data_IF_120673677904
#
_entry.id   IF_120673677904
#
_cell.length_a   1.000
_cell.length_b   1.000
_cell.length_c   1.000
_cell.angle_alpha   90.00
_cell.angle_beta   90.00
_cell.angle_gamma   90.00
#
_symmetry.space_group_name_H-M   'P 1'
#
loop_
_entity.id
_entity.type
_entity.pdbx_description
1 polymer ?
#
# COMPACT_ATOMS: atom_id res chain seq x y z
N UNK A 1 -8.41 -14.82 -1.24
CA UNK A 1 -8.17 -16.01 0.17
C UNK A 1 -8.77 -14.82 1.01
N UNK A 2 -7.98 -13.97 1.59
CA UNK A 2 -8.98 -12.77 2.56
C UNK A 2 -9.95 -12.76 2.45
N UNK A 3 -10.65 -12.24 0.94
CA UNK A 3 -12.23 -12.16 0.93
C UNK A 3 -13.10 -13.13 1.53
N UNK A 4 -12.55 -14.44 1.09
CA UNK A 4 -13.34 -16.00 1.34
C UNK A 4 -13.18 -15.95 3.13
N UNK A 5 -11.99 -15.94 3.41
CA UNK A 5 -12.07 -16.49 5.38
C UNK A 5 -12.77 -15.10 6.15
N UNK A 6 -12.57 -13.47 5.21
CA UNK A 6 -12.89 -12.51 6.40
C UNK A 6 -13.71 -11.50 6.03
N UNK A 7 -14.50 -12.00 4.81
CA UNK A 7 -15.80 -10.82 4.62
C UNK A 7 -16.64 -10.78 6.23
N UNK A 8 -16.45 -9.46 6.10
CA UNK A 8 -17.39 -8.78 7.35
C UNK A 8 -16.95 -7.71 7.56
N UNK A 9 -18.04 -7.18 8.85
CA UNK A 9 -17.32 -5.41 9.23
C UNK A 9 -15.79 -5.39 8.86
N UNK A 10 -15.23 -5.90 9.48
CA UNK A 10 -13.67 -5.34 10.07
C UNK A 10 -12.98 -6.02 8.25
N UNK A 11 -13.31 -6.19 7.18
CA UNK A 11 -12.67 -7.34 6.40
C UNK A 11 -11.53 -5.86 5.76
N UNK A 12 -12.00 -4.75 5.39
CA UNK A 12 -11.26 -3.30 5.36
C UNK A 12 -9.95 -3.39 5.72
N UNK A 13 -9.84 -3.62 7.53
CA UNK A 13 -9.13 -3.51 8.33
C UNK A 13 -8.11 -4.71 8.26
N UNK A 14 -8.97 -5.77 8.26
CA UNK A 14 -7.78 -6.64 8.70
C UNK A 14 -7.20 -6.68 6.88
N UNK A 15 -7.68 -6.52 5.77
CA UNK A 15 -7.32 -6.58 4.79
C UNK A 15 -5.60 -5.73 4.75
N UNK A 16 -5.82 -4.72 5.22
CA UNK A 16 -4.81 -3.26 5.32
C UNK A 16 -4.04 -3.69 6.37
N UNK A 17 -4.30 -4.29 7.87
CA UNK A 17 -2.97 -5.07 8.42
C UNK A 17 -2.61 -6.72 7.54
N UNK A 18 -3.08 -7.24 7.31
CA UNK A 18 -2.68 -8.43 6.31
C UNK A 18 -1.77 -8.11 5.23
N UNK A 19 -1.86 -6.76 4.43
CA UNK A 19 -1.31 -6.26 3.38
C UNK A 19 0.12 -5.71 3.61
N UNK A 20 -0.20 -5.01 5.24
CA UNK A 20 1.15 -4.42 5.57
C UNK A 20 2.03 -4.71 6.08
N UNK A 21 1.77 -5.82 7.04
CA UNK A 21 2.75 -7.40 8.20
C UNK A 21 2.65 -8.12 7.50
N UNK A 22 2.11 -9.43 6.94
CA UNK A 22 2.06 -10.46 6.05
C UNK A 22 2.59 -10.58 5.21
N UNK A 23 2.04 -9.98 4.04
CA UNK A 23 2.48 -10.26 2.37
C UNK A 23 3.70 -9.96 2.13
N UNK A 24 4.23 -8.54 2.93
CA UNK A 24 6.12 -8.07 2.48
C UNK A 24 6.65 -9.19 3.41
N UNK A 25 6.40 -10.35 4.17
CA UNK A 25 7.25 -11.38 4.55
C UNK A 25 6.88 -12.39 3.33
N UNK A 26 6.03 -12.53 2.83
CA UNK A 26 5.92 -13.68 1.95
C UNK A 26 6.46 -13.70 0.77
N UNK A 27 6.23 -12.23 0.08
CA UNK A 27 7.04 -11.72 -0.89
C UNK A 27 8.29 -11.45 -0.65
N UNK A 28 8.93 -11.33 0.32
CA UNK A 28 10.45 -11.56 0.63
C UNK A 28 10.90 -12.49 0.57
N UNK A 29 9.91 -13.86 0.88
CA UNK A 29 10.43 -15.11 1.20
C UNK A 29 10.21 -15.45 -0.14
N UNK A 30 9.51 -15.43 -1.45
CA UNK A 30 9.28 -16.01 -2.91
C UNK A 30 10.60 -15.59 -3.11
N UNK A 31 10.89 -14.28 -3.22
CA UNK A 31 11.43 -13.46 -3.90
C UNK A 31 12.75 -13.84 -3.30
N UNK A 32 13.53 -13.75 -2.51
CA UNK A 32 14.86 -15.01 -1.58
C UNK A 32 14.88 -15.76 -2.19
N UNK A 33 13.68 -17.03 -2.30
CA UNK A 33 13.80 -18.26 -2.81
C UNK A 33 13.75 -18.45 -4.23
N UNK A 34 13.29 -17.25 -5.34
CA UNK A 34 13.46 -17.01 -6.72
C UNK A 34 15.14 -16.77 -7.18
N UNK A 35 15.43 -16.07 -6.31
CA UNK A 35 17.34 -15.81 -6.71
C UNK A 35 17.70 -16.66 -5.96
N UNK A 36 17.84 -17.24 -4.82
CA UNK A 36 18.73 -18.14 -4.06
C UNK A 36 18.77 -19.72 -5.41
N UNK A 37 17.41 -19.80 -6.29
CA UNK A 37 17.06 -21.54 -7.22
C UNK A 37 17.87 -21.08 -7.92
N UNK A 38 17.83 -19.78 -8.55
CA UNK A 38 19.11 -19.00 -9.61
C UNK A 38 20.33 -19.67 -9.48
N UNK A 39 20.67 -19.01 -8.02
CA UNK A 39 21.81 -18.82 -7.14
C UNK A 39 22.49 -20.15 -7.58
N UNK A 40 21.55 -21.20 -7.44
CA UNK A 40 22.14 -22.46 -6.73
C UNK A 40 22.46 -23.71 -8.73
N UNK A 41 21.80 -22.78 -9.48
CA UNK A 41 21.85 -23.02 -10.52
C UNK A 41 22.91 -22.14 -11.71
N UNK A 42 23.53 -21.05 -11.40
CA UNK A 42 24.64 -20.56 -11.93
C UNK A 42 25.47 -19.86 -11.23
N UNK A 43 26.94 -19.85 -11.41
CA UNK A 43 28.22 -19.78 -10.85
C UNK A 43 28.31 -18.24 -10.29
N UNK A 44 27.65 -17.53 -10.86
CA UNK A 44 27.72 -15.62 -11.41
C UNK A 44 26.66 -15.26 -11.24
N UNK A 45 25.57 -14.55 -10.57
CA UNK A 45 24.66 -13.91 -10.65
C UNK A 45 24.74 -12.04 -10.43
N UNK A 46 24.08 -11.90 -11.41
CA UNK A 46 24.84 -9.71 -11.51
C UNK A 46 23.04 -9.40 -10.78
N UNK A 47 23.18 -7.95 -10.28
CA UNK A 47 22.50 -7.55 -9.41
C UNK A 47 21.25 -7.04 -10.66
N UNK A 48 21.47 -7.17 -11.75
CA UNK A 48 20.36 -7.11 -12.81
C UNK A 48 19.60 -8.27 -12.64
N UNK A 49 19.93 -9.64 -12.70
CA UNK A 49 19.62 -10.84 -12.61
C UNK A 49 18.59 -11.04 -11.58
N UNK A 50 19.37 -10.79 -10.01
CA UNK A 50 18.50 -11.09 -8.97
C UNK A 50 17.33 -10.06 -8.94
N UNK A 51 17.34 -8.69 -9.35
CA UNK A 51 17.16 -7.42 -8.93
C UNK A 51 15.34 -7.89 -10.20
N UNK A 52 15.59 -8.40 -11.93
CA UNK A 52 14.47 -8.71 -12.52
C UNK A 52 13.66 -10.38 -11.93
N UNK A 53 14.53 -10.95 -11.31
CA UNK A 53 13.87 -12.31 -10.70
C UNK A 53 13.04 -11.69 -9.37
N UNK A 54 13.22 -11.12 -8.57
CA UNK A 54 12.25 -10.79 -7.65
C UNK A 54 11.29 -9.52 -7.84
N UNK A 55 11.87 -8.29 -8.76
CA UNK A 55 10.90 -7.26 -9.32
C UNK A 55 9.76 -7.70 -10.30
N UNK A 56 10.28 -8.39 -11.41
CA UNK A 56 9.01 -8.46 -12.50
C UNK A 56 8.17 -9.54 -12.15
N UNK A 57 8.12 -10.59 -10.98
CA UNK A 57 7.04 -11.55 -10.95
C UNK A 57 5.87 -10.15 -9.85
N UNK A 58 7.00 -9.90 -9.13
CA UNK A 58 6.17 -8.75 -8.10
C UNK A 58 5.34 -8.04 -8.83
N UNK A 59 5.69 -6.80 -9.42
CA UNK A 59 5.22 -6.18 -10.86
C UNK A 59 4.19 -6.37 -11.39
N UNK A 60 4.43 -7.73 -12.27
CA UNK A 60 3.31 -8.50 -13.27
C UNK A 60 1.72 -8.78 -12.32
N UNK A 61 2.24 -9.28 -11.16
CA UNK A 61 1.34 -10.11 -10.32
C UNK A 61 0.70 -9.27 -9.68
N UNK A 62 1.51 -8.04 -9.12
CA UNK A 62 0.89 -6.69 -8.45
C UNK A 62 -0.49 -6.21 -9.33
N UNK A 63 0.49 -5.65 -10.74
CA UNK A 63 -0.70 -5.15 -11.65
C UNK A 63 -2.15 -5.99 -11.69
N UNK A 64 -1.65 -7.64 -12.39
CA UNK A 64 -2.76 -8.27 -12.64
C UNK A 64 -3.73 -8.58 -10.78
N UNK A 65 -3.47 -8.76 -10.22
CA UNK A 65 -3.98 -8.54 -8.70
C UNK A 65 -5.14 -7.28 -8.93
N UNK A 66 -4.54 -6.23 -8.77
CA UNK A 66 -5.26 -4.76 -8.89
C UNK A 66 -6.23 -4.55 -10.42
N UNK A 67 -6.10 -5.28 -11.37
CA UNK A 67 -6.72 -5.42 -12.64
C UNK A 67 -7.98 -6.37 -12.14
N UNK A 68 -7.29 -7.56 -11.23
CA UNK A 68 -8.36 -8.44 -11.13
C UNK A 68 -9.26 -8.00 -9.90
N UNK A 69 -9.17 -7.49 -9.22
CA UNK A 69 -9.58 -6.94 -8.27
C UNK A 69 -10.66 -5.77 -8.46
N UNK A 70 -10.13 -5.01 -9.33
CA UNK A 70 -11.51 -3.87 -10.16
C UNK A 70 -12.23 -4.69 -10.64
N UNK A 71 -11.85 -5.70 -11.57
CA UNK A 71 -12.71 -6.16 -12.41
C UNK A 71 -13.96 -6.97 -11.53
N UNK A 72 -13.48 -7.85 -10.50
CA UNK A 72 -14.21 -8.82 -9.32
C UNK A 72 -15.36 -7.15 -8.69
N UNK A 73 -14.81 -6.25 -8.18
CA UNK A 73 -16.04 -5.48 -6.95
C UNK A 73 -17.06 -4.56 -8.69
N UNK A 74 -16.39 -4.67 -9.62
CA UNK A 74 -17.32 -3.91 -10.41
C UNK A 74 -18.32 -4.23 -11.07
N UNK A 75 -17.60 -5.62 -11.88
CA UNK A 75 -18.80 -6.68 -12.28
C UNK A 75 -19.15 -7.78 -11.68
N UNK A 76 -18.56 -8.36 -10.62
CA UNK A 76 -18.98 -9.62 -10.40
C UNK A 76 -19.90 -9.45 -8.97
N UNK A 77 -19.37 -8.83 -8.03
CA UNK A 77 -19.20 -8.41 -6.27
C UNK A 77 -19.83 -7.09 -6.23
N UNK A 78 -20.66 -6.11 -6.86
CA UNK A 78 -20.96 -4.97 -6.51
C UNK A 78 -21.81 -4.41 -5.35
N UNK A 79 -21.96 -5.56 -4.19
CA UNK A 79 -22.79 -5.10 -2.94
C UNK A 79 -21.07 -5.31 -2.19
N UNK A 80 -20.32 -6.08 -2.59
CA UNK A 80 -18.76 -5.91 -1.99
C UNK A 80 -18.11 -4.46 -1.94
N UNK A 81 -18.10 -3.67 -2.97
CA UNK A 81 -17.88 -2.09 -3.39
C UNK A 81 -18.71 -1.52 -2.40
N UNK A 82 -20.08 -1.56 -2.57
CA UNK A 82 -20.72 -0.65 -1.43
C UNK A 82 -20.28 -0.90 -0.26
N UNK A 83 -20.34 -2.15 0.18
CA UNK A 83 -19.68 -2.28 1.77
C UNK A 83 -18.36 -1.89 1.87
N UNK A 84 -17.83 -2.08 0.83
CA UNK A 84 -16.54 -1.38 1.13
C UNK A 84 -16.22 0.29 1.07
N UNK A 85 -17.04 0.92 0.30
CA UNK A 85 -17.18 2.01 0.50
C UNK A 85 -17.53 2.98 1.54
N UNK A 86 -18.54 2.02 1.64
CA UNK A 86 -19.14 2.16 3.44
C UNK A 86 -18.01 2.02 4.21
N UNK A 87 -17.80 1.44 4.32
CA UNK A 87 -16.72 1.09 5.75
C UNK A 87 -15.34 1.88 5.66
N UNK A 88 -14.96 2.53 4.50
CA UNK A 88 -13.88 3.48 4.25
C UNK A 88 -14.80 4.79 4.87
N UNK A 89 -15.87 5.37 4.30
CA UNK A 89 -16.45 6.46 4.57
C UNK A 89 -16.19 6.53 5.92
N UNK A 90 -17.46 5.63 6.57
CA UNK A 90 -17.67 5.39 7.95
C UNK A 90 -15.89 5.35 8.92
N UNK A 91 -14.90 4.56 8.59
CA UNK A 91 -13.52 5.04 8.92
C UNK A 91 -13.04 6.32 9.08
N UNK A 92 -13.14 7.06 7.49
CA UNK A 92 -12.68 8.24 7.34
C UNK A 92 -13.72 9.36 8.88
N UNK A 93 -14.60 9.23 8.54
CA UNK A 93 -15.35 9.97 9.61
C UNK A 93 -15.00 9.49 10.63
N UNK A 94 -15.21 8.72 11.63
CA UNK A 94 -14.18 8.66 12.74
C UNK A 94 -13.11 8.62 12.61
N UNK A 95 -12.34 8.99 12.36
CA UNK A 95 -10.46 9.25 12.29
C UNK A 95 -10.73 10.72 12.51
N UNK A 96 -11.49 11.49 11.53
CA UNK A 96 -11.34 12.81 11.46
C UNK A 96 -12.22 13.46 13.06
N UNK A 97 -13.39 12.42 13.50
CA UNK A 97 -13.78 12.99 14.74
C UNK A 97 -12.90 12.77 15.88
N UNK A 98 -11.69 11.62 15.68
CA UNK A 98 -10.82 11.36 16.26
C UNK A 98 -9.73 12.63 16.84
N UNK A 99 -9.82 13.01 15.53
CA UNK A 99 -8.32 14.12 15.23
C UNK A 99 -8.80 15.18 15.64
N UNK A 100 -10.25 15.82 15.37
CA UNK A 100 -10.96 17.28 15.97
C UNK A 100 -11.07 17.44 17.63
N UNK A 101 -11.04 15.61 18.17
CA UNK A 101 -11.49 16.08 19.30
C UNK A 101 -10.09 15.85 20.32
N UNK A 102 -9.06 15.22 19.11
CA UNK A 102 -7.63 15.02 19.68
C UNK A 102 -6.91 16.71 19.88
N UNK A 103 -6.80 17.20 18.94
CA UNK A 103 -6.56 18.45 18.44
C UNK A 103 -7.19 19.66 19.18
N UNK A 104 -8.16 19.76 19.34
CA UNK A 104 -9.37 20.66 20.23
C UNK A 104 -8.80 20.82 21.58
N UNK A 105 -8.15 19.43 21.90
CA UNK A 105 -7.96 19.29 23.89
C UNK A 105 -6.44 19.91 23.75
N UNK A 106 -5.53 20.09 23.15
CA UNK A 106 -4.30 20.38 22.58
C UNK A 106 -4.26 21.94 22.73
N UNK A 107 -5.23 22.60 21.62
CA UNK A 107 -5.17 23.65 20.99
C UNK A 107 -5.65 24.81 22.49
N UNK A 108 -4.94 25.67 22.82
CA UNK A 108 -5.22 26.70 23.79
C UNK A 108 -5.49 28.26 23.10
N UNK A 109 -5.15 28.36 21.96
CA UNK A 109 -5.77 29.80 21.47
C UNK A 109 -7.02 29.55 20.95
N UNK A 110 -7.82 30.73 20.80
CA UNK A 110 -9.48 30.26 20.95
C UNK A 110 -9.06 30.83 19.60
N UNK A 111 -8.37 31.52 18.60
CA UNK A 111 -8.51 31.34 17.56
C UNK A 111 -8.07 30.14 16.81
N UNK A 112 -7.40 29.22 17.19
CA UNK A 112 -7.14 28.14 16.08
C UNK A 112 -8.15 27.36 16.53
N UNK A 113 -9.00 27.38 17.88
CA UNK A 113 -10.27 26.31 18.32
C UNK A 113 -10.96 26.52 17.19
N UNK A 114 -11.15 28.10 16.75
CA UNK A 114 -12.28 28.66 15.99
C UNK A 114 -12.15 27.84 14.15
N UNK A 115 -10.98 28.07 14.23
CA UNK A 115 -10.48 27.79 12.75
C UNK A 115 -10.16 26.28 12.78
N UNK A 116 -10.47 25.29 14.26
CA UNK A 116 -10.17 23.82 13.35
C UNK A 116 -11.77 23.65 13.31
N UNK A 117 -12.56 24.35 14.05
CA UNK A 117 -14.20 24.13 14.25
C UNK A 117 -15.13 24.30 13.05
N UNK A 118 -14.37 25.29 12.62
CA UNK A 118 -14.62 25.47 11.08
C UNK A 118 -14.30 24.94 10.45
N UNK A 119 -12.98 24.30 10.17
CA UNK A 119 -12.67 23.46 9.22
C UNK A 119 -13.34 21.58 9.40
N UNK A 120 -13.61 21.86 10.65
CA UNK A 120 -14.38 20.17 10.82
C UNK A 120 -16.59 20.62 10.34
N UNK A 121 -16.46 21.81 10.53
CA UNK A 121 -17.70 22.12 9.87
C UNK A 121 -17.62 22.27 8.52
N UNK A 122 -17.38 22.29 7.72
CA UNK A 122 -16.80 22.59 6.12
C UNK A 122 -16.70 21.29 5.96
N UNK A 123 -15.80 20.31 6.46
CA UNK A 123 -15.58 18.87 6.20
C UNK A 123 -16.91 17.78 6.61
N UNK A 124 -17.63 18.31 7.57
CA UNK A 124 -18.72 17.06 7.95
C UNK A 124 -19.68 16.71 7.15
N UNK A 125 -20.16 18.10 6.05
CA UNK A 125 -21.29 17.64 4.57
C UNK A 125 -20.50 16.73 3.96
N UNK A 126 -19.40 16.73 3.95
CA UNK A 126 -18.58 15.67 2.56
C UNK A 126 -18.70 13.67 2.69
N UNK A 127 -19.46 13.61 4.19
CA UNK A 127 -19.60 12.51 4.84
C UNK A 127 -20.90 12.06 4.55
N UNK A 128 -22.01 12.99 4.19
CA UNK A 128 -23.20 12.76 4.13
C UNK A 128 -23.94 11.68 2.83
N UNK A 129 -25.13 11.17 3.57
CA UNK A 129 -24.89 9.99 2.95
C UNK A 129 -25.23 10.10 0.82
N UNK A 130 -25.86 11.06 1.09
CA UNK A 130 -25.69 11.80 -0.54
C UNK A 130 -24.73 12.21 -1.03
N UNK A 131 -23.78 12.96 -0.46
CA UNK A 131 -22.55 13.05 -1.18
C UNK A 131 -21.80 11.87 -1.46
N UNK A 132 -21.90 10.72 -0.17
CA UNK A 132 -21.10 9.90 -0.02
C UNK A 132 -21.59 8.75 -1.77
N UNK A 133 -22.97 8.72 -1.90
CA UNK A 133 -23.09 7.77 -3.16
C UNK A 133 -22.89 7.80 -4.13
N UNK A 134 -22.34 9.34 -4.15
CA UNK A 134 -21.30 9.14 -5.61
C UNK A 134 -19.84 9.26 -5.50
N UNK A 135 -19.15 9.14 -3.95
CA UNK A 135 -17.80 8.74 -4.01
C UNK A 135 -17.20 7.46 -3.89
N UNK A 136 -17.24 6.89 -4.83
CA UNK A 136 -17.13 5.46 -5.35
C UNK A 136 -14.95 5.39 -5.74
N UNK A 137 -14.95 5.09 -4.52
CA UNK A 137 -12.97 4.63 -4.43
C UNK A 137 -12.28 3.86 -5.20
N UNK A 138 -13.60 3.18 -6.13
CA UNK A 138 -13.10 1.93 -6.90
C UNK A 138 -13.06 2.46 -8.46
N UNK A 139 -13.21 3.72 -8.68
CA UNK A 139 -13.59 4.06 -10.02
C UNK A 139 -11.99 4.25 -10.55
N UNK A 140 -11.86 3.71 -11.96
CA UNK A 140 -10.84 3.57 -12.71
C UNK A 140 -9.20 4.83 -12.22
N UNK A 141 -9.86 6.21 -12.20
CA UNK A 141 -8.81 7.51 -11.50
C UNK A 141 -8.33 7.34 -10.29
N UNK A 142 -9.25 6.76 -9.37
CA UNK A 142 -8.54 6.68 -8.09
C UNK A 142 -7.44 5.49 -7.84
N UNK A 143 -8.21 4.55 -8.80
CA UNK A 143 -7.62 3.02 -8.89
C UNK A 143 -6.27 3.41 -9.09
N UNK A 144 -6.18 3.95 -10.53
CA UNK A 144 -4.94 3.97 -11.13
C UNK A 144 -3.89 4.96 -10.49
N UNK A 145 -4.51 6.09 -9.69
CA UNK A 145 -4.00 7.36 -8.53
C UNK A 145 -3.29 6.72 -7.67
N UNK A 146 -3.99 5.44 -7.06
CA UNK A 146 -3.20 4.85 -5.86
C UNK A 146 -2.08 3.62 -6.51
N UNK A 147 -2.35 3.02 -7.54
CA UNK A 147 -1.63 2.61 -7.79
C UNK A 147 -0.14 3.01 -8.53
N UNK A 148 -0.25 4.26 -9.39
CA UNK A 148 0.98 5.21 -9.32
C UNK A 148 1.71 5.42 -8.23
N UNK A 149 1.06 5.61 -7.29
CA UNK A 149 1.94 6.22 -5.88
C UNK A 149 2.42 5.24 -5.21
N UNK A 150 1.85 3.76 -5.67
CA UNK A 150 2.80 2.52 -5.03
C UNK A 150 3.97 2.60 -6.15
N UNK A 151 3.93 2.48 -7.28
CA UNK A 151 4.99 2.33 -7.68
C UNK A 151 5.13 3.70 -7.44
N UNK A 152 5.75 4.41 -7.72
CA UNK A 152 6.33 6.22 -7.10
C UNK A 152 6.96 5.76 -6.16
N UNK A 153 6.28 5.75 -4.72
CA UNK A 153 6.83 4.77 -3.82
C UNK A 153 8.25 3.74 -3.72
N UNK A 154 7.91 2.35 -4.60
CA UNK A 154 8.84 1.51 -5.05
C UNK A 154 9.65 2.12 -5.17
N UNK A 155 9.65 2.63 -6.31
CA UNK A 155 10.97 3.38 -7.07
C UNK A 155 11.77 4.26 -6.36
N UNK A 156 11.18 4.93 -5.15
CA UNK A 156 12.35 5.92 -4.42
C UNK A 156 12.65 5.23 -3.58
N UNK A 157 12.32 4.21 -2.91
CA UNK A 157 12.44 2.79 -1.82
C UNK A 157 14.02 2.41 -2.65
N UNK A 158 13.58 1.91 -3.59
CA UNK A 158 14.70 0.99 -4.82
C UNK A 158 15.57 1.80 -4.62
N UNK A 159 15.71 3.28 -5.36
CA UNK A 159 16.45 4.28 -5.16
C UNK A 159 17.44 4.75 -3.72
N UNK A 160 16.82 4.44 -2.81
CA UNK A 160 17.30 4.55 -1.65
C UNK A 160 17.92 3.39 -1.42
N UNK A 161 17.44 2.18 -1.37
CA UNK A 161 18.51 0.89 -0.93
C UNK A 161 19.19 0.77 -2.00
N UNK A 162 19.21 0.97 -3.12
CA UNK A 162 20.20 1.25 -4.20
C UNK A 162 21.76 2.27 -3.55
N UNK A 163 21.35 3.02 -3.31
CA UNK A 163 22.31 4.13 -2.91
C UNK A 163 22.85 3.78 -2.19
N UNK A 164 22.33 2.76 -0.50
CA UNK A 164 22.70 2.63 0.36
C UNK A 164 23.61 1.57 0.43
N UNK A 165 23.06 0.39 -0.30
CA UNK A 165 24.18 -1.06 -0.58
C UNK A 165 24.75 -0.94 -1.40
N UNK A 166 24.93 0.27 -2.62
CA UNK A 166 26.42 0.50 -3.51
C UNK A 166 27.61 0.52 -2.42
N UNK A 167 27.53 0.93 -2.20
CA UNK A 167 28.78 1.04 -0.30
C UNK A 167 29.00 -0.22 -0.04
N UNK A 168 29.46 -1.17 -0.87
CA UNK A 168 30.85 -2.48 -0.51
C UNK A 168 32.17 -2.63 -1.16
N UNK A 169 32.85 -2.33 -0.38
CA UNK A 169 34.39 -2.43 -0.24
C UNK A 169 34.69 -3.68 -1.42
N UNK A 170 35.17 -3.40 -2.41
CA UNK A 170 35.60 -4.36 -3.11
C UNK A 170 36.26 -5.21 -2.39
N UNK A 171 36.30 -6.49 -1.78
CA UNK A 171 37.13 -7.74 -1.37
C UNK A 171 38.81 -7.86 -2.16
N UNK A 172 39.78 -7.06 -2.70
CA UNK A 172 40.80 -7.43 -3.20
C UNK A 172 41.16 -8.71 -2.30
N UNK A 173 41.31 -9.81 -2.98
CA UNK A 173 42.26 -10.81 -3.11
C UNK A 173 43.66 -10.31 -3.10
N UNK A 174 44.51 -10.68 -1.68
CA UNK A 174 45.74 -10.15 -1.89
C UNK A 174 46.39 -11.48 -3.00
N UNK A 175 47.02 -10.71 -3.82
CA UNK A 175 47.55 -11.83 -5.00
C UNK A 175 48.79 -12.23 -4.35
N UNK A 176 49.02 -13.38 -3.49
CA UNK A 176 50.28 -13.52 -2.85
C UNK A 176 51.49 -13.82 -4.14
N UNK A 177 51.93 -12.95 -4.09
CA UNK A 177 53.24 -12.85 -5.24
C UNK A 177 54.38 -14.26 -4.64
N UNK A 178 54.42 -15.35 -5.70
CA UNK A 178 55.38 -16.00 -5.54
C UNK A 178 56.57 -15.51 -5.86
#
# INVERSE_FOLDING_TARGET
MVYYFFSGVDYFDISLKANAFFLPIIYAGTAFWSVKSYWSSHRVVSFKDAFKRAFVPMFIGGILSVFSIYLFLNFVDTDAKKLLNYQYVTRQKSEMDKEYQSARKILKHQKDIDELDQKYKERLPSFAPDVVKGKDMLTASHFSGYFAAILIFYVVLSLFFGAFFRTKTIYQEEQNQE
#
